data_IF_364771376352
#
_entry.id   IF_364771376352
#
_cell.length_a   1.000
_cell.length_b   1.000
_cell.length_c   1.000
_cell.angle_alpha   90.00
_cell.angle_beta   90.00
_cell.angle_gamma   90.00
#
_symmetry.space_group_name_H-M   'P 1'
#
loop_
_entity.id
_entity.type
_entity.pdbx_description
1 polymer ?
#
# COMPACT_ATOMS: atom_id res chain seq x y z
N UNK A 1 -13.75 -17.29 13.99
CA UNK A 1 -13.60 -15.77 13.22
C UNK A 1 -12.89 -15.67 11.95
N UNK A 2 -13.27 -15.00 10.89
CA UNK A 2 -12.62 -14.96 9.89
C UNK A 2 -11.68 -13.74 10.36
N UNK A 3 -10.34 -14.05 10.52
CA UNK A 3 -9.38 -13.14 10.75
C UNK A 3 -9.12 -12.05 9.66
N UNK A 4 -9.50 -11.06 9.87
CA UNK A 4 -9.30 -8.88 9.01
C UNK A 4 -8.05 -9.29 8.90
N UNK A 5 -7.75 -8.26 8.19
CA UNK A 5 -6.62 -7.69 7.61
C UNK A 5 -6.99 -6.17 7.58
N UNK A 6 -5.98 -5.71 7.35
CA UNK A 6 -5.71 -4.47 7.32
C UNK A 6 -4.44 -4.07 6.16
N UNK A 7 -5.52 -3.23 5.18
CA UNK A 7 -4.06 -2.71 3.70
C UNK A 7 -4.11 -1.44 4.30
N UNK A 8 -2.40 -1.29 4.01
CA UNK A 8 -2.02 0.08 3.96
C UNK A 8 -1.72 0.05 2.56
N UNK A 9 -2.38 1.62 2.06
CA UNK A 9 -2.30 2.17 0.35
C UNK A 9 -1.29 3.12 0.57
N UNK A 10 0.05 2.87 0.12
CA UNK A 10 1.04 4.18 0.69
C UNK A 10 1.84 3.83 -0.25
N UNK A 11 2.99 5.03 -0.42
CA UNK A 11 4.55 4.58 -0.61
C UNK A 11 5.47 3.40 0.31
N UNK A 12 6.58 2.86 -0.30
CA UNK A 12 7.00 1.21 0.39
C UNK A 12 8.28 1.53 0.27
N UNK A 13 9.00 0.90 1.05
CA UNK A 13 10.43 0.92 0.36
C UNK A 13 10.51 -0.49 -0.11
N UNK A 14 11.25 -0.60 -1.44
CA UNK A 14 12.67 0.35 -1.06
C UNK A 14 12.51 1.77 -2.52
N UNK A 15 11.21 1.99 -2.44
CA UNK A 15 10.98 3.93 -2.80
C UNK A 15 11.43 4.13 -1.56
N UNK A 16 12.56 5.20 -1.56
CA UNK A 16 13.35 6.32 -0.85
C UNK A 16 12.42 7.15 -0.86
N UNK A 17 11.59 7.50 0.50
CA UNK A 17 10.85 8.48 0.37
C UNK A 17 10.61 9.39 2.27
N UNK A 18 9.95 10.03 2.93
CA UNK A 18 9.52 10.29 4.08
C UNK A 18 8.57 8.99 4.12
N UNK A 19 7.49 9.40 3.58
CA UNK A 19 6.10 8.60 3.82
C UNK A 19 6.60 6.78 3.41
N UNK A 20 6.93 6.33 2.79
CA UNK A 20 7.82 4.93 2.98
C UNK A 20 8.27 4.75 4.34
N UNK A 21 9.35 5.50 4.45
CA UNK A 21 10.00 4.52 6.03
C UNK A 21 9.36 5.53 7.24
N UNK A 22 8.17 6.21 6.87
CA UNK A 22 7.04 6.24 7.93
C UNK A 22 6.31 4.80 8.16
N UNK A 23 5.79 4.59 6.95
CA UNK A 23 4.54 3.57 6.43
C UNK A 23 5.90 2.39 7.19
N UNK A 24 6.78 2.05 6.47
CA UNK A 24 7.55 0.83 7.70
C UNK A 24 7.07 0.64 8.40
N UNK A 25 7.67 1.91 9.08
CA UNK A 25 7.84 2.23 10.85
C UNK A 25 6.49 1.58 11.26
N UNK A 26 5.67 2.27 10.67
CA UNK A 26 4.12 1.71 11.39
C UNK A 26 3.71 0.91 11.18
N UNK A 27 3.75 -0.18 10.06
CA UNK A 27 3.68 -1.54 10.13
C UNK A 27 4.21 -2.22 10.98
N UNK A 28 5.66 -2.08 11.11
CA UNK A 28 6.65 -2.70 12.42
C UNK A 28 5.94 -2.29 13.75
N UNK A 29 5.41 -1.38 13.90
CA UNK A 29 5.42 -0.80 15.23
C UNK A 29 4.11 -1.49 15.47
N UNK A 30 2.90 -1.53 14.63
CA UNK A 30 1.88 -2.63 15.08
C UNK A 30 2.12 -3.96 14.82
N UNK A 31 2.83 -4.41 14.35
CA UNK A 31 2.96 -5.71 14.15
C UNK A 31 4.19 -6.10 15.89
N UNK A 32 4.56 -5.35 16.22
CA UNK A 32 5.21 -5.42 17.14
C UNK A 32 4.46 -5.44 18.74
N UNK A 33 3.23 -4.80 18.17
CA UNK A 33 2.34 -4.43 19.19
C UNK A 33 1.16 -5.23 19.51
N UNK A 34 0.50 -6.01 18.21
CA UNK A 34 -0.48 -7.32 18.15
C UNK A 34 0.07 -8.56 17.30
N UNK A 35 1.52 -8.86 17.64
CA UNK A 35 1.85 -9.89 16.86
C UNK A 35 1.29 -10.19 15.69
N UNK A 36 1.12 -11.37 15.87
CA UNK A 36 -0.04 -12.58 14.39
C UNK A 36 -1.40 -12.17 15.03
N UNK A 37 -2.10 -11.24 15.85
CA UNK A 37 -3.43 -10.90 16.22
C UNK A 37 -3.96 -10.21 15.09
N UNK A 38 -2.94 -9.19 14.65
CA UNK A 38 -3.26 -8.37 13.59
C UNK A 38 -2.69 -8.54 12.56
N UNK A 39 -3.27 -9.00 11.27
CA UNK A 39 -2.37 -8.94 10.25
C UNK A 39 -2.27 -7.51 8.92
N UNK A 40 -1.20 -7.05 8.82
CA UNK A 40 -1.24 -5.90 7.52
C UNK A 40 -0.80 -6.42 6.74
N UNK A 41 -1.02 -6.17 4.96
CA UNK A 41 -0.79 -6.34 3.64
C UNK A 41 -0.89 -4.92 3.44
N UNK A 42 0.08 -4.61 2.17
CA UNK A 42 1.03 -3.24 1.67
C UNK A 42 0.34 -3.21 0.06
N UNK A 43 0.06 -2.26 -0.07
CA UNK A 43 -0.16 -1.77 -1.80
C UNK A 43 0.33 -0.98 -2.13
N UNK A 44 1.26 -0.98 -1.90
CA UNK A 44 2.39 0.11 -2.37
C UNK A 44 2.54 0.75 -3.94
N UNK A 45 2.75 2.19 -3.73
CA UNK A 45 2.36 3.36 -4.63
C UNK A 45 3.56 3.22 -5.28
N UNK A 46 3.94 3.29 -6.68
CA UNK A 46 4.90 3.86 -7.37
C UNK A 46 4.63 4.43 -8.51
N UNK A 47 6.24 5.27 -9.02
CA UNK A 47 5.77 6.12 -9.93
C UNK A 47 6.44 5.56 -11.35
N UNK A 48 6.02 5.64 -12.20
CA UNK A 48 6.33 4.20 -13.69
C UNK A 48 8.16 4.23 -14.07
N UNK A 49 8.83 5.30 -13.45
CA UNK A 49 10.24 4.91 -13.65
C UNK A 49 10.62 3.64 -12.72
N UNK A 50 10.23 2.93 -11.93
CA UNK A 50 10.53 1.98 -11.22
C UNK A 50 10.17 0.67 -11.11
N UNK A 51 8.94 0.21 -12.00
CA UNK A 51 8.45 -1.10 -12.12
C UNK A 51 9.38 -1.66 -11.77
N UNK A 52 9.22 -3.26 -10.92
CA UNK A 52 10.32 -3.90 -10.61
C UNK A 52 11.25 -4.00 -9.71
N UNK A 53 10.75 -3.27 -8.70
CA UNK A 53 11.60 -3.06 -7.02
C UNK A 53 11.50 -4.25 -6.04
N UNK A 54 12.18 -4.72 -5.66
CA UNK A 54 12.07 -6.25 -4.63
C UNK A 54 11.85 -6.18 -3.84
N UNK A 55 10.26 -5.61 -3.89
CA UNK A 55 9.02 -5.21 -2.25
C UNK A 55 9.36 -6.12 -1.20
N UNK A 56 9.20 -6.03 -0.25
CA UNK A 56 9.34 -7.37 0.96
C UNK A 56 8.06 -7.96 0.98
N UNK A 57 8.28 -9.05 1.70
CA UNK A 57 6.91 -10.07 1.48
C UNK A 57 5.35 -9.45 1.97
N UNK A 58 5.30 -8.43 2.57
CA UNK A 58 4.04 -7.75 3.27
C UNK A 58 3.35 -6.90 1.99
N UNK A 59 4.37 -6.86 0.90
CA UNK A 59 3.66 -5.49 -0.38
C UNK A 59 2.93 -7.03 -1.12
N UNK A 60 1.77 -6.91 -1.42
CA UNK A 60 0.77 -7.61 -2.16
C UNK A 60 0.52 -7.11 -3.05
N UNK A 61 0.55 -6.49 -3.17
CA UNK A 61 -0.12 -5.01 -4.51
C UNK A 61 0.44 -3.98 -4.75
N UNK A 62 1.09 -3.37 -5.95
CA UNK A 62 1.58 -2.34 -6.80
C UNK A 62 0.68 -1.73 -7.30
N UNK A 63 0.39 0.04 -7.22
CA UNK A 63 0.32 0.70 -8.09
C UNK A 63 0.75 1.76 -8.89
N UNK A 64 0.92 1.64 -9.98
CA UNK A 64 1.39 2.51 -10.73
C UNK A 64 0.64 3.93 -11.03
N UNK A 65 1.06 4.51 -10.24
CA UNK A 65 0.23 6.15 -10.10
C UNK A 65 0.51 7.07 -11.29
N UNK A 66 1.11 6.41 -12.56
CA UNK A 66 1.28 7.34 -13.49
C UNK A 66 0.72 6.45 -14.60
N UNK A 67 -0.29 5.69 -13.99
CA UNK A 67 -1.18 4.97 -14.94
C UNK A 67 -3.05 4.80 -14.35
N UNK A 68 -4.07 5.28 -14.22
CA UNK A 68 -4.86 5.46 -14.14
C UNK A 68 -5.71 4.05 -13.83
N UNK A 69 -5.61 3.32 -15.25
CA UNK A 69 -6.07 1.77 -15.23
C UNK A 69 -5.26 0.78 -13.96
N UNK A 70 -4.31 1.07 -13.42
CA UNK A 70 -3.32 0.51 -12.58
C UNK A 70 -4.34 0.58 -10.90
N UNK A 71 -4.96 1.67 -10.92
CA UNK A 71 -6.03 1.84 -9.78
C UNK A 71 -6.79 0.84 -9.52
N UNK A 72 -7.73 0.99 -11.19
CA UNK A 72 -8.72 0.11 -11.14
C UNK A 72 -8.58 -1.38 -11.38
N UNK A 73 -7.68 -1.59 -11.55
CA UNK A 73 -7.43 -2.97 -11.24
C UNK A 73 -6.94 -3.72 -10.15
N UNK A 74 -6.06 -3.22 -9.26
CA UNK A 74 -6.31 -3.30 -8.56
C UNK A 74 -7.70 -3.36 -7.31
N UNK A 75 -8.31 -1.98 -7.17
CA UNK A 75 -9.08 -1.95 -6.81
C UNK A 75 -10.47 -2.95 -6.69
N UNK A 76 -10.28 -3.49 -8.03
CA UNK A 76 -11.01 -4.21 -8.71
C UNK A 76 -10.72 -5.54 -7.77
N UNK A 77 -9.65 -6.27 -7.95
CA UNK A 77 -8.84 -7.32 -7.06
C UNK A 77 -9.20 -7.16 -5.46
N UNK A 78 -9.26 -5.83 -5.31
CA UNK A 78 -9.52 -5.78 -3.61
C UNK A 78 -10.85 -5.73 -3.44
N UNK A 79 -11.86 -5.46 -4.46
CA UNK A 79 -13.08 -5.81 -3.99
C UNK A 79 -13.70 -7.08 -3.87
N UNK A 80 -12.74 -7.93 -4.56
CA UNK A 80 -12.96 -9.47 -4.38
C UNK A 80 -12.51 -10.04 -3.54
N UNK A 81 -11.66 -9.27 -1.91
CA UNK A 81 -10.82 -9.99 -0.86
C UNK A 81 -12.24 -9.83 0.18
N UNK A 82 -12.88 -10.83 0.74
CA UNK A 82 -14.00 -10.86 2.01
C UNK A 82 -13.13 -10.69 3.03
N UNK A 83 -11.67 -11.33 3.30
CA UNK A 83 -10.63 -10.90 4.35
C UNK A 83 -10.35 -9.61 4.74
N UNK A 84 -9.96 -8.37 3.86
CA UNK A 84 -9.88 -6.95 4.24
C UNK A 84 -10.92 -6.33 5.15
N UNK A 85 -10.71 -6.32 6.00
CA UNK A 85 -11.57 -5.54 7.05
C UNK A 85 -11.46 -4.15 7.42
N UNK A 86 -10.36 -3.75 6.66
CA UNK A 86 -10.38 -1.79 6.83
C UNK A 86 -8.96 -1.70 5.47
N UNK A 87 -9.51 -0.61 4.78
CA UNK A 87 -7.87 -0.17 4.04
C UNK A 87 -7.54 1.22 4.46
N UNK A 88 -6.44 1.57 4.94
CA UNK A 88 -5.93 2.47 5.37
C UNK A 88 -5.12 3.86 4.22
N UNK A 89 -5.42 4.77 3.98
CA UNK A 89 -4.78 5.48 2.67
C UNK A 89 -3.44 6.32 3.14
N UNK A 90 -2.17 6.46 3.24
CA UNK A 90 -1.62 7.58 3.36
C UNK A 90 -1.36 8.04 2.33
N UNK A 91 -1.30 9.66 2.55
CA UNK A 91 -1.69 10.42 1.63
C UNK A 91 -0.32 11.71 1.85
N UNK A 92 0.37 12.09 0.99
CA UNK A 92 1.12 13.20 0.54
C UNK A 92 1.06 13.84 -0.88
N UNK A 93 1.18 15.25 -0.72
CA UNK A 93 1.13 15.77 -1.73
C UNK A 93 2.42 15.37 -3.04
N UNK A 94 1.75 14.72 -4.63
CA UNK A 94 2.37 14.13 -5.59
C UNK A 94 2.75 13.04 -5.41
N UNK A 95 1.82 12.18 -4.39
CA UNK A 95 2.18 10.94 -4.01
C UNK A 95 1.56 10.00 -5.38
N UNK A 96 0.17 10.73 -5.42
CA UNK A 96 -0.92 9.87 -6.56
C UNK A 96 -0.76 9.91 -8.19
N UNK A 97 0.08 10.81 -8.22
CA UNK A 97 -0.11 11.52 -9.83
C UNK A 97 -0.60 12.40 -10.09
N UNK A 98 -0.80 12.92 -11.81
CA UNK A 98 -1.97 13.86 -12.17
C UNK A 98 -1.45 15.36 -11.31
N UNK A 99 -2.10 16.24 -11.92
CA UNK A 99 -2.61 17.86 -11.76
C UNK A 99 -3.31 17.42 -10.49
N UNK A 100 -2.93 18.18 -9.00
CA UNK A 100 -3.16 18.20 -7.53
C UNK A 100 -3.99 16.45 -7.56
N UNK A 101 -3.24 15.45 -7.72
CA UNK A 101 -3.48 14.07 -7.42
C UNK A 101 -4.71 13.82 -7.94
N UNK A 102 -5.06 14.05 -9.54
CA UNK A 102 -5.87 14.06 -10.20
C UNK A 102 -6.06 12.37 -11.09
N UNK A 103 -5.24 11.93 -10.72
CA UNK A 103 -4.93 10.12 -11.00
C UNK A 103 -5.34 9.46 -9.95
#
# INVERSE_FOLDING_TARGET
MEKRKILMITSYPPRECGIATFSRDLVSAIHKSFGTSLEIEVCALENGCNLGRDYPSEVNYIINAAEMDSFFSVADKLNERSDIGMVCIQHEFGLYGGEYGSH
#
